data_IF_224670200038
#
_entry.id   IF_224670200038
#
_cell.length_a   1.000
_cell.length_b   1.000
_cell.length_c   1.000
_cell.angle_alpha   90.00
_cell.angle_beta   90.00
_cell.angle_gamma   90.00
#
_symmetry.space_group_name_H-M   'P 1'
#
loop_
_entity.id
_entity.type
_entity.pdbx_description
1 polymer ?
#
# COMPACT_ATOMS: atom_id res chain seq x y z
N UNK A 1 -9.97 6.52 8.61
CA UNK A 1 -10.17 4.79 7.93
C UNK A 1 -11.09 5.32 6.61
N UNK A 2 -10.35 4.54 5.27
CA UNK A 2 -11.47 4.25 4.21
C UNK A 2 -11.96 3.17 4.48
N UNK A 3 -13.45 2.64 3.51
CA UNK A 3 -13.34 1.05 3.37
C UNK A 3 -13.32 1.00 1.95
N UNK A 4 -12.77 0.25 1.44
CA UNK A 4 -12.85 -0.18 -0.38
C UNK A 4 -13.86 -1.59 -0.30
N UNK A 5 -14.97 -1.52 -0.80
CA UNK A 5 -15.63 -2.61 -1.37
C UNK A 5 -15.16 -3.46 -2.62
N UNK A 6 -14.37 -4.51 -2.52
CA UNK A 6 -13.67 -5.46 -3.66
C UNK A 6 -15.38 -5.93 -4.31
N UNK A 7 -15.66 -5.84 -5.57
CA UNK A 7 -16.62 -6.59 -6.01
C UNK A 7 -16.42 -8.32 -6.87
N UNK A 8 -14.89 -8.52 -6.67
CA UNK A 8 -14.64 -9.76 -6.66
C UNK A 8 -15.05 -11.15 -6.25
N UNK A 9 -15.24 -12.39 -6.48
CA UNK A 9 -15.19 -12.93 -6.01
C UNK A 9 -13.73 -14.01 -5.21
N UNK A 10 -12.09 -13.33 -5.47
CA UNK A 10 -11.34 -13.94 -5.33
C UNK A 10 -10.13 -12.80 -4.62
N UNK A 11 -9.21 -13.09 -4.05
CA UNK A 11 -8.28 -12.21 -3.30
C UNK A 11 -7.58 -11.73 -4.64
N UNK A 12 -7.44 -10.31 -4.39
CA UNK A 12 -6.52 -9.41 -5.99
C UNK A 12 -5.53 -8.85 -5.20
N UNK A 13 -4.18 -9.04 -6.08
CA UNK A 13 -3.13 -8.34 -5.27
C UNK A 13 -3.64 -6.71 -5.96
N UNK A 14 -2.83 -5.75 -4.74
CA UNK A 14 -2.99 -4.17 -4.93
C UNK A 14 -2.14 -3.50 -4.91
N UNK A 15 -1.72 -2.36 -5.84
CA UNK A 15 -0.38 -1.38 -6.12
C UNK A 15 -1.36 -0.24 -5.18
N UNK A 16 -0.13 0.24 -4.10
CA UNK A 16 -0.37 1.10 -3.05
C UNK A 16 0.91 2.13 -4.08
N UNK A 17 0.04 3.37 -4.38
CA UNK A 17 0.98 4.47 -4.36
C UNK A 17 1.01 5.66 -3.26
N UNK A 18 1.93 6.14 -2.81
CA UNK A 18 1.79 7.35 -1.86
C UNK A 18 3.03 8.11 -1.68
N UNK A 19 2.29 9.45 -1.71
CA UNK A 19 3.23 10.26 -1.95
C UNK A 19 3.05 10.83 -0.60
N UNK A 20 4.25 11.43 0.90
CA UNK A 20 4.48 12.46 2.08
C UNK A 20 4.31 13.83 1.56
N UNK A 21 3.67 14.33 2.11
CA UNK A 21 4.03 15.51 1.56
C UNK A 21 5.31 16.64 3.12
N UNK A 22 5.62 15.81 3.91
CA UNK A 22 6.79 15.71 4.68
C UNK A 22 7.52 14.94 5.10
N UNK A 23 9.05 14.77 4.63
CA UNK A 23 9.68 13.49 5.85
C UNK A 23 9.42 13.26 6.79
N UNK A 24 9.00 11.44 6.46
CA UNK A 24 8.27 10.65 7.56
C UNK A 24 9.37 9.24 7.68
N UNK A 25 9.99 9.27 9.09
CA UNK A 25 10.88 8.64 9.69
C UNK A 25 10.31 6.56 8.89
N UNK A 26 8.42 6.91 9.36
CA UNK A 26 8.17 5.69 9.22
C UNK A 26 6.38 6.00 8.93
N UNK A 27 5.55 5.18 7.91
CA UNK A 27 4.01 4.59 8.07
C UNK A 27 4.10 3.69 8.01
N UNK A 28 2.50 3.66 8.74
CA UNK A 28 1.99 2.05 8.91
C UNK A 28 0.98 2.50 8.20
N UNK A 29 0.41 0.98 7.58
CA UNK A 29 -0.79 1.10 6.87
C UNK A 29 -1.13 -0.44 7.06
N UNK A 30 -2.63 -0.36 7.33
CA UNK A 30 -3.39 -1.54 8.02
C UNK A 30 -4.71 -2.04 6.89
N UNK A 31 -4.91 -2.90 6.67
CA UNK A 31 -5.85 -3.33 6.27
C UNK A 31 -5.45 -3.89 4.41
N UNK A 32 -4.07 -3.87 4.19
CA UNK A 32 -3.88 -4.27 2.85
C UNK A 32 -3.17 -5.61 2.84
N UNK A 33 -3.14 -6.46 4.13
CA UNK A 33 -2.57 -7.69 4.15
C UNK A 33 -3.24 -7.78 5.70
N UNK A 34 -2.73 -9.17 6.11
CA UNK A 34 -3.40 -9.65 7.93
C UNK A 34 -2.15 -9.11 8.49
N UNK A 35 -1.03 -8.85 8.08
CA UNK A 35 -0.02 -7.80 9.06
C UNK A 35 -0.02 -6.60 8.50
N UNK A 36 0.21 -5.65 9.42
CA UNK A 36 0.89 -4.09 8.76
C UNK A 36 1.93 -4.00 7.86
N UNK A 37 1.48 -2.98 7.12
CA UNK A 37 3.08 -2.68 5.95
C UNK A 37 3.12 -1.31 6.43
N UNK A 38 4.86 -1.17 6.68
CA UNK A 38 5.34 -0.08 7.36
C UNK A 38 6.53 -0.10 6.21
N UNK A 39 6.43 1.00 5.96
CA UNK A 39 6.94 1.98 5.45
C UNK A 39 7.95 3.00 6.01
N UNK A 40 9.66 2.41 5.55
CA UNK A 40 10.17 3.83 6.69
C UNK A 40 11.14 4.91 5.40
N UNK A 41 11.70 5.82 6.19
CA UNK A 41 12.50 6.83 5.48
C UNK A 41 12.15 7.52 4.30
N UNK A 42 10.78 7.43 4.55
CA UNK A 42 10.03 8.34 3.33
C UNK A 42 10.12 10.03 3.44
N UNK A 43 10.19 10.05 2.05
CA UNK A 43 10.97 11.72 1.29
C UNK A 43 9.88 12.79 0.64
N UNK A 44 9.47 13.43 1.82
CA UNK A 44 8.45 14.60 0.65
C UNK A 44 8.75 14.48 -0.70
N UNK A 45 7.45 15.01 -1.26
CA UNK A 45 6.90 14.60 -2.56
C UNK A 45 7.64 13.88 -3.51
N UNK A 46 7.91 13.00 -2.81
CA UNK A 46 8.39 11.63 -3.61
C UNK A 46 7.48 10.37 -3.72
N UNK A 47 6.90 9.90 -4.67
CA UNK A 47 6.32 9.40 -4.82
C UNK A 47 6.36 7.68 -4.65
N UNK A 48 6.40 6.92 -3.60
CA UNK A 48 6.91 5.64 -3.16
C UNK A 48 5.92 4.22 -4.03
N UNK A 49 5.74 3.77 -4.81
CA UNK A 49 5.43 2.80 -4.92
C UNK A 49 5.14 1.01 -4.79
N UNK A 50 4.50 0.50 -3.73
CA UNK A 50 4.43 -0.87 -3.81
C UNK A 50 3.58 -1.95 -4.33
N UNK A 51 4.27 -2.20 -5.72
CA UNK A 51 3.72 -3.03 -6.20
C UNK A 51 3.33 -4.15 -6.36
N UNK A 52 2.21 -5.16 -5.56
CA UNK A 52 1.72 -6.02 -5.21
C UNK A 52 1.37 -7.38 -6.25
N UNK A 53 0.89 -6.37 -7.46
CA UNK A 53 1.15 -7.46 -9.05
C UNK A 53 2.84 -7.94 -8.94
N UNK A 54 3.39 -6.72 -9.25
CA UNK A 54 4.94 -7.69 -9.65
C UNK A 54 5.87 -7.67 -8.22
N UNK A 55 5.25 -7.45 -7.02
CA UNK A 55 6.47 -7.76 -6.00
C UNK A 55 7.35 -6.86 -6.14
N UNK A 56 7.03 -5.30 -6.21
CA UNK A 56 8.29 -4.87 -5.97
C UNK A 56 7.94 -3.39 -5.04
N UNK A 57 8.72 -2.75 -4.81
CA UNK A 57 8.82 -1.39 -3.99
C UNK A 57 9.65 -0.44 -4.42
N UNK A 58 9.21 0.96 -5.05
CA UNK A 58 9.96 1.72 -5.73
C UNK A 58 9.75 3.12 -5.84
N UNK A 59 10.85 3.82 -5.59
CA UNK A 59 10.94 5.17 -5.73
C UNK A 59 11.68 6.18 -6.87
N UNK A 60 11.07 6.82 -7.59
CA UNK A 60 11.36 6.99 -8.92
C UNK A 60 12.33 6.17 -9.47
N UNK A 61 11.53 4.50 -9.75
CA UNK A 61 12.54 3.54 -10.20
C UNK A 61 13.91 3.03 -9.79
N UNK A 62 13.79 3.07 -8.40
CA UNK A 62 15.34 2.72 -7.74
C UNK A 62 14.20 1.80 -6.25
N UNK A 63 14.62 0.49 -6.29
CA UNK A 63 14.07 -0.41 -5.24
C UNK A 63 14.36 -0.13 -3.97
N UNK A 64 13.55 0.36 -3.26
CA UNK A 64 13.14 0.48 -2.33
C UNK A 64 12.50 -0.45 -1.26
N UNK A 65 13.06 -1.59 -0.95
CA UNK A 65 12.62 -2.78 -0.39
C UNK A 65 12.94 -3.09 0.99
N UNK A 66 14.14 -2.32 0.75
CA UNK A 66 15.42 -2.49 2.25
C UNK A 66 14.57 -1.52 3.04
N UNK A 67 13.69 -0.54 2.90
CA UNK A 67 12.96 0.65 3.58
C UNK A 67 11.41 0.05 3.96
N UNK A 68 11.09 -1.50 3.81
CA UNK A 68 10.17 -1.76 4.70
C UNK A 68 9.90 -2.52 5.46
N UNK A 69 8.61 -2.91 5.96
CA UNK A 69 8.43 -3.93 7.03
C UNK A 69 6.93 -4.78 6.90
N UNK A 70 7.20 -5.93 6.00
CA UNK A 70 6.06 -6.39 5.18
C UNK A 70 6.34 -7.74 5.35
N UNK A 71 5.00 -8.66 5.50
CA UNK A 71 5.11 -10.15 5.44
C UNK A 71 4.80 -10.01 4.28
N UNK A 72 3.63 -9.56 3.46
CA UNK A 72 3.31 -9.72 2.11
C UNK A 72 3.13 -8.57 1.47
N UNK A 73 2.92 -8.79 0.39
CA UNK A 73 2.26 -7.53 -0.65
C UNK A 73 0.97 -6.99 -0.83
N UNK A 74 0.68 -5.25 -0.95
CA UNK A 74 -0.57 -5.38 -0.46
C UNK A 74 -1.59 -6.11 -1.08
N UNK A 75 -2.98 -6.39 -0.37
CA UNK A 75 -3.93 -7.34 -1.23
C UNK A 75 -5.27 -6.87 -0.79
N UNK A 76 -5.78 -7.61 -1.83
CA UNK A 76 -7.57 -6.80 -1.18
C UNK A 76 -8.28 -8.26 -0.75
N UNK A 77 -9.29 -8.66 0.09
CA UNK A 77 -10.10 -9.95 0.21
C UNK A 77 -11.44 -9.67 -0.67
N UNK A 78 -11.78 -10.26 -1.19
CA UNK A 78 -13.58 -10.10 -1.47
C UNK A 78 -14.15 -9.30 -0.43
N UNK A 79 -15.16 -8.25 -1.04
CA UNK A 79 -15.93 -7.40 0.33
C UNK A 79 -15.31 -6.66 0.53
N UNK A 80 -15.88 -5.72 2.28
CA UNK A 80 -15.21 -4.81 2.57
C UNK A 80 -14.25 -4.64 3.34
N UNK A 81 -12.77 -3.85 2.42
CA UNK A 81 -11.69 -3.86 3.43
C UNK A 81 -11.64 -2.65 3.98
N UNK A 82 -11.11 -2.64 5.38
CA UNK A 82 -11.33 -1.15 5.90
C UNK A 82 -9.39 -0.91 6.40
N UNK A 83 -9.40 0.25 5.64
CA UNK A 83 -7.42 0.59 5.50
C UNK A 83 -7.73 1.45 6.64
N UNK A 84 -6.51 2.02 7.40
CA UNK A 84 -5.81 2.43 8.56
C UNK A 84 -4.31 2.92 8.22
N UNK A 85 -4.53 4.41 8.06
CA UNK A 85 -3.14 5.03 7.80
C UNK A 85 -2.73 5.57 9.27
N UNK A 86 -1.54 5.62 9.83
CA UNK A 86 -1.02 6.53 10.78
C UNK A 86 -0.81 7.67 10.66
N UNK A 87 -0.53 8.11 9.86
CA UNK A 87 -0.38 9.53 9.50
C UNK A 87 -1.38 10.33 8.16
N UNK A 88 -1.47 11.39 8.78
CA UNK A 88 -2.83 12.64 7.56
C UNK A 88 -2.08 13.12 6.55
N UNK A 89 -0.52 13.16 6.60
CA UNK A 89 0.34 14.09 5.60
C UNK A 89 0.58 13.37 4.39
N UNK A 90 -0.16 12.18 4.12
CA UNK A 90 0.21 11.66 2.79
C UNK A 90 -0.71 10.83 1.87
N UNK A 91 -0.82 11.98 0.64
CA UNK A 91 -1.70 11.55 -0.40
C UNK A 91 -1.66 9.67 -0.93
N UNK A 92 -2.40 9.13 -1.06
CA UNK A 92 -2.41 7.67 -0.63
C UNK A 92 -3.57 7.18 -1.86
N UNK A 93 -2.94 6.63 -2.87
CA UNK A 93 -3.96 5.98 -4.13
C UNK A 93 -3.75 4.36 -3.75
N UNK A 94 -5.01 3.72 -3.60
CA UNK A 94 -4.91 2.13 -3.79
C UNK A 94 -5.29 1.85 -5.56
N UNK A 95 -5.16 0.84 -6.27
CA UNK A 95 -5.02 0.43 -7.52
C UNK A 95 -5.46 -1.14 -7.23
N UNK A 96 -6.69 -1.58 -7.49
CA UNK A 96 -6.47 -2.89 -7.87
C UNK A 96 -7.79 -3.48 -8.96
N UNK A 97 -7.57 -4.69 -9.17
CA UNK A 97 -8.32 -5.66 -10.51
C UNK A 97 -9.28 -6.76 -9.62
N UNK A 98 -10.48 -6.51 -9.75
CA UNK A 98 -11.19 -7.67 -9.12
C UNK A 98 -11.13 -8.82 -9.84
N UNK A 99 -10.77 -10.02 -9.12
CA UNK A 99 -10.65 -11.17 -9.79
C UNK A 99 -11.96 -11.93 -9.53
N UNK A 100 -12.37 -12.75 -10.50
CA UNK A 100 -13.25 -13.65 -10.55
C UNK A 100 -13.14 -14.77 -10.96
N UNK A 101 -13.91 -15.94 -10.88
CA UNK A 101 -13.49 -17.81 -10.71
C UNK A 101 -15.19 -17.57 -12.14
#
# INVERSE_FOLDING_TARGET
SKTINVSGNLETPAILELTPSIDLIDLTINGLDEEAIILKNLKANKKLIVNGEEGTVTVDGVNKYSDTDMWGFPRLKPGANTITVSKNNVDITIKYKPRYI
#
